data_IF_159622017794
#
_entry.id   IF_159622017794
#
_cell.length_a   1.000
_cell.length_b   1.000
_cell.length_c   1.000
_cell.angle_alpha   90.00
_cell.angle_beta   90.00
_cell.angle_gamma   90.00
#
_symmetry.space_group_name_H-M   'P 1'
#
loop_
_entity.id
_entity.type
_entity.pdbx_description
1 polymer ?
#
# COMPACT_ATOMS: atom_id res chain seq x y z
N UNK A 1 -20.31 1.10 0.19
CA UNK A 1 -19.07 0.56 0.07
C UNK A 1 -18.50 1.79 -0.50
N UNK A 2 -17.39 2.54 -0.12
CA UNK A 2 -16.56 3.40 -0.60
C UNK A 2 -15.93 2.99 -1.97
N UNK A 3 -16.06 3.45 -3.07
CA UNK A 3 -15.32 3.68 -4.06
C UNK A 3 -13.71 3.77 -4.32
N UNK A 4 -13.08 2.89 -4.15
CA UNK A 4 -11.34 2.92 -3.87
C UNK A 4 -10.41 3.03 -5.21
N UNK A 5 -10.80 4.51 -5.72
CA UNK A 5 -10.04 5.37 -6.74
C UNK A 5 -8.75 4.37 -7.26
N UNK A 6 -7.61 4.33 -6.07
CA UNK A 6 -6.17 3.95 -6.06
C UNK A 6 -5.85 2.63 -6.74
N UNK A 7 -7.27 1.67 -6.50
CA UNK A 7 -6.89 0.48 -7.73
C UNK A 7 -7.05 0.94 -9.25
N UNK A 8 -8.28 1.87 -9.51
CA UNK A 8 -8.10 2.31 -10.98
C UNK A 8 -6.68 2.63 -11.73
N UNK A 9 -6.11 3.79 -11.18
CA UNK A 9 -5.37 4.78 -10.96
C UNK A 9 -4.65 5.35 -9.32
N UNK A 10 -3.52 4.43 -9.05
CA UNK A 10 -2.33 4.60 -8.43
C UNK A 10 -1.66 6.39 -8.08
N UNK A 11 -1.69 6.89 -9.36
CA UNK A 11 -1.30 7.85 -9.66
C UNK A 11 -2.22 9.03 -9.16
N UNK A 12 -3.44 9.01 -9.00
CA UNK A 12 -4.40 10.01 -8.81
C UNK A 12 -4.21 10.54 -7.57
N UNK A 13 -3.62 11.32 -7.66
CA UNK A 13 -3.03 12.59 -6.53
C UNK A 13 -4.21 13.57 -6.15
N UNK A 14 -5.31 13.78 -7.37
CA UNK A 14 -6.91 14.91 -6.62
C UNK A 14 -8.07 13.94 -7.03
N UNK A 15 -8.93 14.28 -5.93
CA UNK A 15 -10.29 13.81 -6.28
C UNK A 15 -11.39 14.20 -6.05
N UNK A 16 -12.42 14.28 -6.37
CA UNK A 16 -13.63 14.89 -5.74
C UNK A 16 -14.65 13.48 -5.12
N UNK A 17 -15.05 13.86 -4.01
CA UNK A 17 -15.77 13.08 -3.27
C UNK A 17 -17.19 13.75 -2.46
N UNK A 18 -17.99 12.42 -2.09
CA UNK A 18 -19.31 13.51 -1.26
C UNK A 18 -19.02 13.00 0.14
N UNK A 19 -19.64 13.41 1.23
CA UNK A 19 -18.78 13.13 2.44
C UNK A 19 -20.62 12.43 3.30
N UNK A 20 -20.05 10.89 3.23
CA UNK A 20 -21.01 10.34 3.49
C UNK A 20 -21.57 10.06 4.96
N UNK A 21 -20.64 10.39 6.10
CA UNK A 21 -20.86 10.23 7.57
C UNK A 21 -19.30 10.87 8.24
N UNK A 22 -19.53 11.80 8.96
CA UNK A 22 -18.50 12.31 9.71
C UNK A 22 -19.15 11.55 11.36
N UNK A 23 -18.01 11.27 12.33
CA UNK A 23 -18.39 10.74 13.30
C UNK A 23 -17.17 11.72 14.44
N UNK A 24 -17.46 12.19 15.21
CA UNK A 24 -16.29 12.56 16.38
C UNK A 24 -15.45 11.44 16.83
N UNK A 25 -14.30 11.73 17.32
CA UNK A 25 -13.50 10.65 17.40
C UNK A 25 -12.10 10.99 18.61
N UNK A 26 -12.31 11.32 19.57
CA UNK A 26 -10.92 11.71 20.55
C UNK A 26 -10.55 13.08 19.70
N UNK A 27 -11.11 13.61 20.11
CA UNK A 27 -10.93 15.64 19.60
C UNK A 27 -10.43 15.57 17.76
N UNK A 28 -10.74 14.16 17.24
CA UNK A 28 -10.74 14.26 16.06
C UNK A 28 -12.03 14.11 15.23
N UNK A 29 -12.31 13.95 13.69
CA UNK A 29 -13.29 13.86 13.36
C UNK A 29 -12.71 12.51 12.36
N UNK A 30 -13.72 11.71 12.17
CA UNK A 30 -13.65 10.31 10.96
C UNK A 30 -14.74 10.28 9.80
N UNK A 31 -14.32 10.20 8.93
CA UNK A 31 -14.70 10.87 7.84
C UNK A 31 -14.84 9.69 6.96
N UNK A 32 -15.83 9.51 6.71
CA UNK A 32 -16.43 8.05 5.08
C UNK A 32 -16.93 9.18 4.13
N UNK A 33 -16.48 8.39 3.02
CA UNK A 33 -16.68 9.26 1.89
C UNK A 33 -17.06 8.00 0.49
N UNK A 34 -18.14 8.57 -0.26
CA UNK A 34 -18.99 7.93 -1.62
C UNK A 34 -17.44 7.32 -1.93
N UNK A 35 -16.64 7.92 -2.61
CA UNK A 35 -15.34 7.18 -2.82
C UNK A 35 -13.68 7.86 -2.37
N UNK A 36 -12.75 7.47 -2.53
CA UNK A 36 -11.80 7.84 -2.09
C UNK A 36 -10.17 7.49 -3.23
N UNK A 37 -9.63 8.52 -3.14
CA UNK A 37 -7.84 7.71 -3.55
C UNK A 37 -6.91 7.78 -2.16
N UNK A 38 -7.43 8.26 -1.27
CA UNK A 38 -6.38 7.93 -0.09
C UNK A 38 -6.20 6.10 0.10
N UNK A 39 -5.10 5.86 0.06
CA UNK A 39 -4.51 4.30 0.23
C UNK A 39 -4.54 4.17 2.12
N UNK A 40 -5.41 3.44 2.86
CA UNK A 40 -5.18 2.77 3.87
C UNK A 40 -4.21 2.25 4.46
N UNK A 41 -3.83 1.67 5.58
CA UNK A 41 -2.94 1.05 5.90
C UNK A 41 -3.23 -0.22 5.53
N UNK A 42 -2.53 -0.76 5.01
CA UNK A 42 -2.69 -2.35 3.86
C UNK A 42 -1.38 -3.14 3.93
N UNK A 43 -1.48 -4.40 3.72
CA UNK A 43 0.01 -4.89 3.13
C UNK A 43 1.33 -4.68 3.67
N UNK A 44 1.22 -4.08 4.78
CA UNK A 44 2.70 -3.86 5.57
C UNK A 44 3.09 -2.46 4.82
N UNK A 45 2.24 -1.49 3.87
CA UNK A 45 2.18 -0.28 3.37
C UNK A 45 1.85 0.72 4.35
N UNK A 46 1.93 1.53 5.38
CA UNK A 46 1.08 2.92 6.00
C UNK A 46 0.36 3.46 4.64
N UNK A 47 -0.63 4.12 5.66
CA UNK A 47 -1.92 5.47 5.53
C UNK A 47 -1.16 6.64 4.50
N UNK A 48 -1.54 6.80 3.33
CA UNK A 48 -1.58 7.83 2.67
C UNK A 48 -2.04 9.52 4.12
N UNK A 49 -1.52 9.94 3.28
CA UNK A 49 -1.36 11.72 4.48
C UNK A 49 -2.13 12.86 3.01
N UNK A 50 -2.71 14.10 3.74
CA UNK A 50 -2.71 14.75 2.61
C UNK A 50 -4.10 15.27 3.34
N UNK A 51 -4.92 15.70 2.57
CA UNK A 51 -6.01 17.34 2.73
C UNK A 51 -7.26 16.71 2.05
N UNK A 52 -8.47 16.88 3.05
CA UNK A 52 -9.84 17.15 2.46
C UNK A 52 -10.43 18.57 2.93
N UNK A 53 -10.71 18.82 1.75
CA UNK A 53 -11.04 20.61 1.82
C UNK A 53 -10.03 21.71 2.60
N UNK A 54 -9.00 21.05 2.97
CA UNK A 54 -7.84 21.82 3.48
C UNK A 54 -8.27 21.32 5.02
N UNK A 55 -8.83 20.30 5.35
CA UNK A 55 -8.89 19.32 6.67
C UNK A 55 -7.76 18.46 6.61
N UNK A 56 -6.81 18.59 7.12
CA UNK A 56 -5.61 17.53 7.27
C UNK A 56 -6.27 16.24 7.48
N UNK A 57 -5.76 15.01 6.58
CA UNK A 57 -5.98 13.43 6.94
C UNK A 57 -4.68 13.30 7.41
N UNK A 58 -4.55 12.27 8.51
CA UNK A 58 -3.71 12.48 9.92
C UNK A 58 -3.94 10.84 9.73
N UNK A 59 -4.65 9.87 9.53
CA UNK A 59 -4.81 8.30 9.49
C UNK A 59 -5.80 7.95 8.11
N UNK A 60 -5.22 7.11 7.71
CA UNK A 60 -6.85 6.21 6.82
C UNK A 60 -6.91 4.66 6.77
N UNK A 61 -7.83 4.44 7.43
CA UNK A 61 -7.83 3.29 7.73
C UNK A 61 -9.39 2.62 7.14
N UNK A 62 -9.22 0.52 7.36
CA UNK A 62 -10.50 0.06 6.75
C UNK A 62 -11.22 -1.08 8.15
N UNK A 63 -12.59 -0.55 8.21
CA UNK A 63 -13.17 -1.16 9.23
C UNK A 63 -13.69 -2.96 8.75
N UNK A 64 -14.03 -3.10 9.98
CA UNK A 64 -14.79 -4.08 9.97
C UNK A 64 -15.90 -4.60 8.70
N UNK A 65 -16.13 -3.80 8.32
CA UNK A 65 -17.47 -3.63 7.19
C UNK A 65 -16.97 -2.87 6.02
N UNK A 66 -15.24 -3.34 5.58
CA UNK A 66 -14.58 -2.95 4.46
C UNK A 66 -14.62 -1.50 4.05
N UNK A 67 -15.43 -0.07 5.36
CA UNK A 67 -15.74 0.89 4.58
C UNK A 67 -14.06 1.79 4.49
N UNK A 68 -13.76 2.65 4.09
CA UNK A 68 -12.66 3.43 4.47
C UNK A 68 -13.10 4.73 4.41
N UNK A 69 -12.11 5.01 6.11
CA UNK A 69 -12.85 5.91 6.51
C UNK A 69 -10.82 6.83 6.85
N UNK A 70 -11.21 7.92 7.08
CA UNK A 70 -10.23 9.04 6.97
C UNK A 70 -10.45 9.56 8.23
N UNK A 71 -9.20 9.99 9.60
CA UNK A 71 -9.21 10.79 10.30
C UNK A 71 -8.97 12.23 10.04
N UNK A 72 -9.01 13.29 10.35
CA UNK A 72 -9.21 14.35 9.98
C UNK A 72 -9.28 15.49 11.39
N UNK A 73 -8.90 16.36 11.16
CA UNK A 73 -8.31 17.47 12.10
C UNK A 73 -9.52 18.73 12.09
N UNK A 74 -10.45 18.41 11.57
CA UNK A 74 -11.65 19.35 11.40
C UNK A 74 -12.88 18.41 10.47
N UNK A 75 -14.24 18.82 11.58
CA UNK A 75 -15.35 17.39 10.94
C UNK A 75 -15.80 18.20 9.41
N UNK A 76 -16.40 17.84 8.79
CA UNK A 76 -16.94 17.82 7.54
C UNK A 76 -18.12 17.24 7.39
N UNK A 77 -19.50 18.07 7.04
CA UNK A 77 -20.86 18.09 6.92
C UNK A 77 -21.23 16.77 5.59
N UNK A 78 -21.99 15.73 6.70
CA UNK A 78 -22.56 14.92 5.69
C UNK A 78 -23.27 15.46 4.46
N UNK A 79 -23.28 15.02 3.34
CA UNK A 79 -23.87 15.47 1.52
C UNK A 79 -22.32 16.75 1.19
N UNK A 80 -21.49 17.11 2.06
CA UNK A 80 -20.82 18.02 1.25
C UNK A 80 -19.57 17.63 0.68
N UNK A 81 -19.52 17.99 -0.84
CA UNK A 81 -18.60 17.66 -1.73
C UNK A 81 -17.25 18.84 -1.30
N UNK A 82 -16.40 17.37 -1.09
CA UNK A 82 -14.98 17.59 -0.72
C UNK A 82 -13.83 17.60 -1.79
N UNK A 83 -12.89 17.93 -2.21
CA UNK A 83 -11.80 18.28 -2.91
C UNK A 83 -10.43 17.12 -1.97
N UNK A 84 -10.14 15.94 -2.12
CA UNK A 84 -9.40 15.29 -1.64
C UNK A 84 -7.81 15.29 -2.48
N UNK A 85 -6.12 15.92 -1.83
CA UNK A 85 -5.53 16.17 -2.32
C UNK A 85 -4.08 15.08 -1.77
N UNK A 86 -3.81 13.91 -2.05
CA UNK A 86 -2.84 13.19 -1.69
C UNK A 86 -1.62 14.30 -1.61
N UNK A 87 -1.01 13.43 -0.36
CA UNK A 87 0.72 13.81 -0.23
C UNK A 87 1.61 13.19 -1.00
N UNK A 88 1.63 13.79 -2.33
CA UNK A 88 2.27 12.98 -3.70
C UNK A 88 4.09 11.73 -2.81
N UNK A 89 4.14 12.78 -2.28
CA UNK A 89 5.54 12.54 -1.85
C UNK A 89 5.70 11.50 -1.02
N UNK A 90 4.94 10.86 -0.40
CA UNK A 90 5.08 10.13 1.22
C UNK A 90 4.09 9.00 0.00
N UNK A 91 2.71 9.34 -0.92
CA UNK A 91 2.88 7.95 -1.55
C UNK A 91 3.43 7.36 -2.35
N UNK A 92 4.35 8.09 -3.33
CA UNK A 92 5.41 8.22 -4.27
C UNK A 92 6.49 7.08 -3.52
N UNK A 93 6.89 7.56 -2.67
CA UNK A 93 7.79 6.51 -1.51
C UNK A 93 7.61 5.67 -1.08
N UNK A 94 6.27 5.31 -0.89
CA UNK A 94 5.57 4.08 -0.29
C UNK A 94 5.73 3.14 -1.68
N UNK A 95 5.07 3.76 -2.65
CA UNK A 95 5.14 2.83 -4.02
C UNK A 95 6.31 2.23 -4.30
N UNK A 96 6.95 2.82 -4.05
CA UNK A 96 8.37 2.55 -4.86
C UNK A 96 9.22 1.22 -3.78
N UNK A 97 8.83 1.90 -2.23
CA UNK A 97 9.29 0.79 -1.42
C UNK A 97 8.63 -0.52 -1.19
N UNK A 98 7.58 -0.20 -1.56
CA UNK A 98 6.34 -1.65 -1.42
C UNK A 98 6.75 -2.19 -2.73
N UNK A 99 6.85 -1.52 -4.20
CA UNK A 99 7.15 -2.07 -5.27
C UNK A 99 9.10 -3.00 -5.03
N UNK A 100 9.96 -2.44 -4.63
CA UNK A 100 11.33 -2.87 -4.43
C UNK A 100 10.97 -4.05 -3.41
N UNK A 101 10.28 -3.90 -2.50
CA UNK A 101 10.10 -5.23 -1.01
C UNK A 101 9.80 -6.66 -2.16
N UNK A 102 8.77 -6.39 -2.95
CA UNK A 102 8.22 -7.38 -3.77
C UNK A 102 9.62 -7.96 -4.82
N UNK A 103 10.23 -6.88 -5.51
CA UNK A 103 11.13 -7.50 -6.21
C UNK A 103 12.33 -8.63 -5.34
N UNK A 104 12.58 -7.82 -3.96
CA UNK A 104 13.38 -8.57 -3.14
C UNK A 104 13.21 -9.45 -3.04
N UNK A 105 11.81 -9.65 -2.34
CA UNK A 105 11.16 -10.88 -1.67
C UNK A 105 11.23 -11.91 -2.98
N UNK A 106 10.97 -11.60 -4.72
CA UNK A 106 11.35 -12.43 -5.79
C UNK A 106 12.33 -13.23 -5.70
N UNK A 107 13.24 -12.02 -5.55
CA UNK A 107 15.19 -12.08 -5.53
C UNK A 107 15.38 -13.18 -4.60
N UNK A 108 15.14 -13.06 -3.19
CA UNK A 108 15.39 -14.12 -2.20
C UNK A 108 14.82 -15.21 -2.76
N UNK A 109 13.33 -15.55 -2.81
CA UNK A 109 13.24 -16.91 -2.87
C UNK A 109 13.64 -17.59 -4.50
N UNK A 110 14.52 -16.54 -5.70
CA UNK A 110 14.86 -17.68 -6.76
C UNK A 110 16.20 -17.96 -6.26
N UNK A 111 17.02 -17.09 -5.43
CA UNK A 111 18.21 -17.38 -5.29
C UNK A 111 18.74 -18.14 -3.83
N UNK A 112 18.00 -17.96 -2.78
CA UNK A 112 17.94 -18.46 -1.56
C UNK A 112 17.09 -19.69 -0.92
N UNK A 113 15.56 -19.55 -1.55
CA UNK A 113 14.45 -20.65 -1.50
C UNK A 113 14.26 -20.07 0.07
N UNK A 114 14.28 -18.61 -0.01
CA UNK A 114 14.14 -17.81 1.68
C UNK A 114 12.30 -17.86 1.04
N UNK A 115 11.76 -17.31 2.32
CA UNK A 115 10.40 -17.07 2.59
C UNK A 115 9.89 -15.58 2.80
N UNK A 116 9.71 -14.69 2.73
CA UNK A 116 9.21 -13.42 2.83
C UNK A 116 8.03 -13.72 4.41
N UNK A 117 7.98 -12.93 5.09
CA UNK A 117 7.35 -13.66 6.52
C UNK A 117 6.62 -11.94 7.28
N UNK A 118 7.75 -11.16 6.71
CA UNK A 118 7.22 -9.89 7.34
C UNK A 118 7.58 -8.86 6.17
N UNK A 119 7.20 -7.90 6.75
CA UNK A 119 7.64 -6.58 5.78
C UNK A 119 7.04 -5.18 6.27
N UNK A 120 7.90 -4.29 6.55
CA UNK A 120 7.46 -2.73 7.67
C UNK A 120 8.25 -1.90 6.38
N UNK A 121 7.44 -0.70 6.23
CA UNK A 121 7.41 0.35 5.13
C UNK A 121 8.13 1.31 6.38
N UNK A 122 8.84 1.85 6.64
CA UNK A 122 9.71 2.97 7.03
C UNK A 122 9.93 4.46 6.92
N UNK A 123 9.88 5.21 7.27
CA UNK A 123 10.34 6.90 7.02
C UNK A 123 11.92 6.96 6.82
N UNK A 124 12.77 6.34 7.14
CA UNK A 124 14.19 6.03 7.12
C UNK A 124 14.25 4.79 6.46
N UNK A 125 14.26 3.47 6.92
CA UNK A 125 14.44 2.59 6.72
C UNK A 125 13.05 1.47 6.77
N UNK A 126 13.27 0.42 5.65
CA UNK A 126 12.36 -0.26 5.02
C UNK A 126 13.06 -1.44 5.37
N UNK A 127 12.24 -2.34 6.47
CA UNK A 127 12.54 -3.83 6.94
C UNK A 127 11.96 -5.38 6.20
N UNK A 128 12.73 -6.36 5.97
CA UNK A 128 11.74 -7.59 5.51
C UNK A 128 12.33 -8.54 6.35
N UNK A 129 11.67 -9.45 6.89
CA UNK A 129 11.98 -10.68 7.73
C UNK A 129 11.50 -11.66 6.53
N UNK A 130 12.87 -12.52 7.13
CA UNK A 130 13.03 -13.43 5.82
C UNK A 130 13.18 -14.78 6.72
N UNK A 131 12.32 -15.88 6.16
CA UNK A 131 12.65 -17.47 7.02
C UNK A 131 13.63 -18.20 5.69
N UNK A 132 14.90 -18.57 6.13
CA UNK A 132 15.99 -19.54 5.33
C UNK A 132 15.80 -20.47 5.62
N UNK A 133 15.50 -21.43 4.22
CA UNK A 133 15.78 -22.93 4.25
C UNK A 133 16.71 -23.89 5.82
N UNK A 134 16.31 -24.57 5.99
CA UNK A 134 17.31 -25.08 7.49
C UNK A 134 17.60 -24.58 8.61
N UNK A 135 16.62 -23.44 8.29
CA UNK A 135 16.95 -22.50 9.73
C UNK A 135 18.39 -21.31 10.21
N UNK A 136 18.45 -21.36 8.80
CA UNK A 136 19.53 -20.08 8.73
C UNK A 136 19.11 -18.54 9.28
N UNK A 137 20.16 -18.23 10.00
CA UNK A 137 19.75 -16.86 10.79
C UNK A 137 20.53 -15.45 9.89
N UNK A 138 21.32 -16.18 9.08
CA UNK A 138 22.12 -14.76 8.58
C UNK A 138 22.00 -15.04 6.75
N UNK A 139 22.36 -14.58 6.13
CA UNK A 139 22.24 -14.25 4.84
C UNK A 139 24.01 -13.57 4.72
N UNK A 140 24.65 -14.15 3.85
CA UNK A 140 25.89 -14.02 3.27
C UNK A 140 26.23 -12.71 2.46
N UNK A 141 27.37 -11.77 3.08
CA UNK A 141 27.50 -10.62 1.91
C UNK A 141 27.71 -10.65 0.69
N UNK A 142 28.14 -11.95 0.65
CA UNK A 142 27.86 -12.06 -1.56
C UNK A 142 26.64 -12.62 -1.62
N UNK A 143 25.73 -13.40 -0.92
CA UNK A 143 24.44 -13.45 -1.47
C UNK A 143 23.86 -12.26 -1.36
N UNK A 144 23.89 -11.28 -0.24
CA UNK A 144 23.19 -9.88 -0.47
C UNK A 144 23.78 -8.60 -1.36
N UNK A 145 24.76 -8.80 -2.20
CA UNK A 145 24.88 -8.38 -3.34
C UNK A 145 24.66 -8.95 -4.68
N UNK A 146 24.47 -10.34 -4.59
CA UNK A 146 23.61 -10.47 -5.88
C UNK A 146 22.26 -10.14 -5.70
N UNK A 147 21.77 -10.60 -4.47
CA UNK A 147 20.33 -9.77 -4.47
C UNK A 147 20.05 -8.10 -4.84
N UNK A 148 20.96 -7.40 -4.46
CA UNK A 148 20.79 -6.15 -4.83
C UNK A 148 21.44 -5.97 -6.02
N UNK A 149 22.23 -6.46 -7.02
CA UNK A 149 22.35 -6.96 -8.84
C UNK A 149 20.95 -7.01 -9.09
N UNK A 150 20.38 -8.04 -8.33
CA UNK A 150 19.14 -8.61 -9.12
C UNK A 150 17.93 -7.66 -9.23
N UNK A 151 18.13 -7.25 -7.96
CA UNK A 151 16.96 -5.82 -8.08
C UNK A 151 17.01 -4.68 -9.13
N UNK A 152 18.33 -4.67 -8.41
CA UNK A 152 18.63 -3.19 -9.19
C UNK A 152 18.47 -3.20 -11.04
N UNK A 153 19.15 -4.88 -11.63
CA UNK A 153 18.47 -4.71 -12.81
C UNK A 153 17.21 -4.65 -12.95
N UNK A 154 16.34 -5.11 -12.44
CA UNK A 154 14.77 -4.94 -12.97
C UNK A 154 14.22 -3.61 -12.21
N UNK A 155 15.06 -2.85 -11.67
CA UNK A 155 14.43 -1.52 -12.06
C UNK A 155 14.70 -0.65 -12.88
N UNK A 156 16.55 -0.90 -13.20
CA UNK A 156 16.95 -0.51 -14.63
C UNK A 156 15.58 -0.66 -15.84
N UNK A 157 15.73 -1.79 -15.79
CA UNK A 157 14.63 -2.32 -17.30
C UNK A 157 13.20 -1.60 -17.51
N UNK A 158 12.69 -0.92 -15.84
CA UNK A 158 11.87 0.06 -15.89
C UNK A 158 10.33 -0.65 -16.23
N UNK A 159 10.19 -1.87 -15.63
CA UNK A 159 9.25 -3.02 -15.87
C UNK A 159 7.72 -2.58 -15.44
N UNK A 160 6.76 -2.25 -16.20
CA UNK A 160 5.90 -2.29 -15.43
C UNK A 160 4.88 -2.75 -14.55
N UNK A 161 4.49 -2.19 -13.63
CA UNK A 161 3.72 -2.31 -12.89
C UNK A 161 2.37 -2.41 -12.51
N UNK A 162 1.67 -3.53 -12.88
CA UNK A 162 0.11 -3.57 -13.47
C UNK A 162 -0.43 -4.35 -12.44
N UNK A 163 -2.06 -3.31 -12.06
CA UNK A 163 -2.76 -4.03 -11.18
C UNK A 163 -3.95 -4.75 -11.97
N UNK A 164 -4.03 -5.95 -11.17
CA UNK A 164 -5.69 -6.54 -11.81
C UNK A 164 -6.28 -7.23 -10.87
N UNK A 165 -7.44 -7.80 -11.76
CA UNK A 165 -8.53 -8.56 -10.67
C UNK A 165 -8.96 -9.89 -11.62
N UNK A 166 -8.21 -10.61 -11.50
CA UNK A 166 -8.59 -12.10 -12.27
C UNK A 166 -9.78 -12.39 -12.19
N UNK A 167 -9.97 -13.20 -12.29
CA UNK A 167 -11.31 -14.05 -12.40
C UNK A 167 -11.13 -15.20 -11.84
N UNK A 168 -11.72 -16.00 -11.04
CA UNK A 168 -11.12 -17.12 -10.21
C UNK A 168 -10.29 -18.70 -10.92
N UNK A 169 -10.88 -18.52 -12.25
CA UNK A 169 -10.33 -19.77 -13.17
C UNK A 169 -8.83 -19.18 -13.69
N UNK A 170 -8.83 -17.51 -14.16
CA UNK A 170 -7.73 -16.64 -14.46
C UNK A 170 -6.21 -17.02 -13.30
N UNK A 171 -7.35 -16.54 -11.95
CA UNK A 171 -6.03 -16.91 -10.68
C UNK A 171 -5.46 -18.31 -10.39
N UNK A 172 -6.31 -19.29 -11.04
CA UNK A 172 -6.02 -20.54 -10.92
C UNK A 172 -4.83 -21.43 -11.74
N UNK A 173 -4.29 -20.38 -12.78
CA UNK A 173 -3.57 -20.69 -13.96
C UNK A 173 -2.14 -19.73 -13.43
N UNK A 174 -2.45 -18.87 -12.90
CA UNK A 174 -1.20 -17.82 -12.23
C UNK A 174 -0.01 -18.73 -11.52
N UNK A 175 1.30 -18.48 -12.05
CA UNK A 175 2.11 -18.82 -11.08
C UNK A 175 2.32 -17.78 -10.20
N UNK A 176 1.41 -17.67 -8.79
CA UNK A 176 1.05 -17.04 -7.67
C UNK A 176 2.46 -18.20 -7.02
N UNK A 177 3.41 -17.30 -5.76
CA UNK A 177 3.70 -18.07 -4.45
C UNK A 177 2.50 -17.74 -3.30
N UNK A 178 2.03 -16.69 -3.34
CA UNK A 178 0.79 -17.24 -2.38
C UNK A 178 -0.62 -16.57 -3.01
N UNK A 179 -1.99 -16.83 -3.00
CA UNK A 179 -2.72 -16.69 -3.62
C UNK A 179 -3.38 -15.89 -2.68
N UNK A 180 -3.91 -14.57 -3.53
CA UNK A 180 -4.49 -13.62 -2.99
C UNK A 180 -5.34 -13.50 -1.86
N UNK A 181 -5.34 -13.08 -0.65
CA UNK A 181 -7.07 -13.49 0.49
C UNK A 181 -8.18 -12.88 -0.26
N UNK A 182 -9.27 -13.85 -0.65
CA UNK A 182 -10.55 -13.23 -1.23
C UNK A 182 -11.56 -12.79 0.03
#
# INVERSE_FOLDING_TARGET
>A
MTDRLYYGDAYRTAFDAVVQECREAGGKALVRLDRSAFYPTSGGQPYDTGALNGARVSDVFVDGAGEVWHEVDSPLAPGEIVLGQIDWARRFDHMQQHSGEHMLAGAIYRQLRGHVIGLHLGAEVSTIDVELPGGGTRISDEAIRSLELDVNEKIQLDVPVVCSFPDADALRGMPLRKPPAV
#
